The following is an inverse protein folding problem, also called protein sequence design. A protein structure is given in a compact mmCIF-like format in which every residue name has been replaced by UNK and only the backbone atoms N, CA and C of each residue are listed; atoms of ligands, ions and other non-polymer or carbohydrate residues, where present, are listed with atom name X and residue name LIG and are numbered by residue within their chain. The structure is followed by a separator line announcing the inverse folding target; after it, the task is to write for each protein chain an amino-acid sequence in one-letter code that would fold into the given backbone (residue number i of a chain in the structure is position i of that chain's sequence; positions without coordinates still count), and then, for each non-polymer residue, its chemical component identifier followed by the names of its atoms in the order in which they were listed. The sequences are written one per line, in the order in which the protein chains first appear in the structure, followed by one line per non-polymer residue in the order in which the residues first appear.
data_IF_745883924012
#
_entry.id   IF_745883924012
#
_cell.length_a   1.000
_cell.length_b   1.000
_cell.length_c   1.000
_cell.angle_alpha   90.00
_cell.angle_beta   90.00
_cell.angle_gamma   90.00
#
_symmetry.space_group_name_H-M   'P 1'
#
loop_
_entity.id
_entity.type
_entity.pdbx_description
1 polymer ?
#
# COMPACT_ATOMS: atom_id res chain seq x y z
N UNK A 1 32.60 -66.31 26.78
CA UNK A 1 31.82 -64.66 27.27
C UNK A 1 31.71 -63.77 26.02
N UNK A 2 32.19 -63.78 24.90
CA UNK A 2 31.78 -63.25 23.64
C UNK A 2 30.75 -63.58 22.87
N UNK A 3 29.61 -64.43 23.18
CA UNK A 3 28.34 -64.68 23.07
C UNK A 3 27.58 -63.59 23.47
N UNK A 4 27.70 -62.93 25.02
CA UNK A 4 26.70 -62.10 25.55
C UNK A 4 27.02 -60.19 24.59
N UNK A 5 28.47 -60.05 24.70
CA UNK A 5 28.68 -58.76 24.21
C UNK A 5 28.28 -58.69 22.89
N UNK A 6 28.50 -59.72 21.71
CA UNK A 6 27.55 -59.62 20.45
C UNK A 6 25.87 -59.27 20.33
N UNK A 7 25.79 -59.67 21.25
CA UNK A 7 24.19 -60.12 21.43
C UNK A 7 23.52 -58.35 21.96
N UNK A 8 24.48 -57.97 22.98
CA UNK A 8 24.01 -56.87 23.50
C UNK A 8 24.43 -55.60 22.61
N UNK A 9 25.65 -55.79 21.78
CA UNK A 9 25.85 -54.34 20.74
C UNK A 9 25.03 -54.47 19.46
N UNK A 10 24.28 -55.53 19.04
CA UNK A 10 23.56 -55.87 18.09
C UNK A 10 22.14 -55.20 18.96
N UNK A 11 21.40 -55.33 19.84
CA UNK A 11 20.54 -54.73 20.49
C UNK A 11 20.81 -53.53 20.66
N UNK A 12 21.56 -52.96 21.36
CA UNK A 12 22.25 -51.64 21.09
C UNK A 12 22.18 -50.44 19.77
N UNK A 13 22.64 -51.58 18.97
CA UNK A 13 22.93 -50.59 17.34
C UNK A 13 21.38 -50.84 16.65
N UNK A 14 20.49 -52.03 17.52
CA UNK A 14 19.05 -51.55 16.54
C UNK A 14 18.25 -50.75 16.97
N UNK A 15 18.57 -50.38 18.39
CA UNK A 15 17.73 -49.40 18.85
C UNK A 15 18.51 -48.03 18.26
N UNK A 16 19.29 -48.20 18.31
CA UNK A 16 20.03 -46.70 17.38
C UNK A 16 19.46 -46.73 16.06
N UNK A 17 19.51 -46.97 15.35
CA UNK A 17 19.48 -47.19 13.55
C UNK A 17 17.50 -47.17 13.52
N UNK A 18 17.05 -47.55 14.97
CA UNK A 18 15.20 -47.21 14.71
C UNK A 18 15.52 -45.91 15.68
N UNK A 19 16.10 -45.33 16.16
CA UNK A 19 16.39 -43.80 16.92
C UNK A 19 16.32 -42.54 15.27
N UNK A 20 17.42 -43.27 14.13
CA UNK A 20 17.87 -42.31 13.77
C UNK A 20 16.81 -43.01 12.29
N UNK A 21 16.14 -43.64 12.22
CA UNK A 21 15.49 -44.01 11.27
C UNK A 21 13.83 -43.20 11.68
N UNK A 22 13.57 -43.21 13.51
CA UNK A 22 12.45 -42.21 13.76
C UNK A 22 12.92 -40.63 13.31
N UNK A 23 14.04 -40.34 13.92
CA UNK A 23 14.50 -38.54 13.46
C UNK A 23 14.33 -39.07 12.35
N UNK A 24 14.91 -39.31 11.14
CA UNK A 24 14.66 -38.68 9.60
C UNK A 24 13.26 -38.55 9.31
N UNK A 25 12.25 -39.23 9.48
CA UNK A 25 11.04 -39.50 9.90
C UNK A 25 10.26 -38.05 10.06
N UNK A 26 10.53 -37.80 11.48
CA UNK A 26 10.51 -36.71 12.35
C UNK A 26 11.00 -35.54 11.40
N UNK A 27 12.18 -35.41 10.65
CA UNK A 27 12.57 -34.39 10.29
C UNK A 27 12.16 -34.39 8.63
N UNK A 28 11.63 -35.46 8.01
CA UNK A 28 10.68 -35.33 6.71
C UNK A 28 9.42 -34.69 6.78
N UNK A 29 8.98 -35.24 8.21
CA UNK A 29 7.67 -34.69 8.41
C UNK A 29 7.22 -33.21 9.03
N UNK A 30 8.77 -32.68 9.85
CA UNK A 30 8.88 -31.54 9.74
C UNK A 30 9.14 -30.41 8.71
N UNK A 31 9.88 -30.76 7.63
CA UNK A 31 9.92 -29.82 6.73
C UNK A 31 8.76 -29.90 5.48
N UNK A 32 8.08 -31.15 6.05
CA UNK A 32 7.17 -31.16 5.00
C UNK A 32 6.12 -30.02 5.38
N UNK A 33 5.53 -30.09 6.79
CA UNK A 33 5.22 -29.06 7.72
C UNK A 33 5.16 -27.91 7.63
N UNK A 34 6.70 -27.28 7.44
CA UNK A 34 7.67 -25.82 7.39
C UNK A 34 6.68 -25.50 5.94
N UNK A 35 7.33 -26.30 5.12
CA UNK A 35 7.20 -25.75 3.42
C UNK A 35 5.05 -25.61 3.63
N UNK A 36 4.48 -26.38 4.04
CA UNK A 36 2.95 -26.15 4.28
C UNK A 36 2.92 -24.91 4.68
N UNK A 37 3.69 -24.00 5.45
CA UNK A 37 3.32 -22.86 5.68
C UNK A 37 4.00 -21.75 5.88
N UNK A 38 4.90 -21.78 4.35
CA UNK A 38 5.88 -21.09 4.21
C UNK A 38 4.89 -19.57 3.42
N UNK A 39 3.93 -20.21 2.80
CA UNK A 39 2.39 -19.40 2.61
C UNK A 39 1.89 -17.80 3.53
N UNK A 40 1.77 -16.85 2.86
CA UNK A 40 1.74 -15.72 3.71
C UNK A 40 0.37 -15.92 4.16
N UNK A 41 0.00 -15.83 5.52
CA UNK A 41 -0.95 -15.41 6.94
C UNK A 41 -1.25 -13.93 7.10
N UNK A 42 -2.87 -13.80 7.32
CA UNK A 42 -3.39 -13.13 7.43
C UNK A 42 -4.09 -12.24 6.36
N UNK A 43 -4.40 -12.96 5.66
CA UNK A 43 -5.45 -12.89 4.14
C UNK A 43 -7.01 -13.05 4.30
N UNK A 44 -7.95 -12.36 4.79
CA UNK A 44 -9.18 -12.56 4.76
C UNK A 44 -10.08 -11.67 3.72
N UNK A 45 -11.01 -12.53 3.66
CA UNK A 45 -12.26 -11.74 2.28
C UNK A 45 -13.32 -11.90 2.79
N UNK A 46 -13.76 -10.76 2.77
CA UNK A 46 -15.31 -10.57 3.33
C UNK A 46 -16.32 -10.27 1.98
N UNK A 47 -17.74 -10.33 2.43
CA UNK A 47 -18.44 -9.57 1.34
C UNK A 47 -18.19 -7.84 1.42
N UNK A 48 -18.43 -7.05 0.87
CA UNK A 48 -18.61 -5.60 1.03
C UNK A 48 -19.51 -5.38 2.38
N UNK A 49 -18.98 -4.88 3.94
CA UNK A 49 -19.33 -4.42 4.60
C UNK A 49 -19.75 -3.18 5.24
N UNK A 50 -18.60 -2.51 4.50
CA UNK A 50 -18.52 -0.60 4.92
C UNK A 50 -19.92 -0.29 4.14
N UNK A 51 -20.80 -0.49 2.86
CA UNK A 51 -21.49 -0.18 2.47
C UNK A 51 -21.98 -1.04 1.15
N UNK A 52 -23.04 -2.18 1.82
CA UNK A 52 -23.53 -3.51 0.99
C UNK A 52 -24.13 -2.96 -0.17
N UNK A 53 -23.77 -4.10 -1.48
CA UNK A 53 -23.79 -3.54 -2.88
C UNK A 53 -23.45 -2.49 -3.50
N UNK A 54 -22.47 -1.73 -3.16
CA UNK A 54 -22.17 -0.82 -3.01
C UNK A 54 -20.34 -0.83 -4.16
N UNK A 55 -19.68 -0.01 -5.21
CA UNK A 55 -18.59 -0.23 -5.19
C UNK A 55 -17.79 0.86 -4.15
N UNK A 56 -16.31 0.68 -3.29
CA UNK A 56 -15.55 2.06 -3.19
C UNK A 56 -14.85 2.17 -4.17
N UNK A 57 -14.96 3.27 -4.43
CA UNK A 57 -14.25 4.04 -5.03
C UNK A 57 -12.80 4.73 -5.00
N UNK A 58 -13.34 5.22 -3.47
CA UNK A 58 -11.91 5.93 -2.67
C UNK A 58 -11.96 5.69 -1.21
N UNK A 59 -11.39 5.72 -0.36
CA UNK A 59 -11.61 5.58 1.01
C UNK A 59 -10.11 5.68 1.82
N UNK A 60 -10.40 6.52 2.93
CA UNK A 60 -9.43 6.87 3.54
C UNK A 60 -9.69 5.94 5.04
N UNK A 61 -8.46 5.69 5.28
CA UNK A 61 -9.11 4.89 6.89
C UNK A 61 -8.42 6.02 7.99
N UNK A 62 -8.77 6.67 8.80
CA UNK A 62 -8.22 7.27 10.09
C UNK A 62 -7.81 5.99 10.74
N UNK A 63 -8.90 5.22 11.04
CA UNK A 63 -7.96 3.89 12.34
C UNK A 63 -8.52 2.50 11.58
N UNK A 64 -8.80 1.60 12.52
CA UNK A 64 -8.91 0.63 12.01
C UNK A 64 -11.05 0.76 11.42
N UNK A 65 -11.42 1.05 12.27
CA UNK A 65 -12.92 0.94 12.17
C UNK A 65 -13.74 2.44 11.82
N UNK A 66 -12.74 3.29 11.88
CA UNK A 66 -13.12 4.71 11.12
C UNK A 66 -12.33 5.27 9.84
N UNK A 67 -13.26 5.03 9.16
CA UNK A 67 -13.13 5.58 7.40
C UNK A 67 -13.77 6.13 7.14
N UNK A 68 -13.28 7.44 5.79
CA UNK A 68 -14.12 8.30 5.09
C UNK A 68 -14.04 7.72 3.66
N UNK A 69 -15.52 7.72 3.09
CA UNK A 69 -15.51 6.52 1.76
C UNK A 69 -16.63 7.38 0.96
N UNK A 70 -15.98 7.12 -0.09
CA UNK A 70 -16.90 7.71 -1.51
C UNK A 70 -17.40 5.88 -2.31
N UNK A 71 -18.42 6.14 -2.20
CA UNK A 71 -18.91 4.51 -2.89
C UNK A 71 -20.16 5.02 -4.39
N UNK A 72 -19.92 4.05 -5.45
CA UNK A 72 -20.96 4.29 -6.04
C UNK A 72 -22.09 3.39 -5.76
N UNK A 73 -23.39 3.14 -5.57
CA UNK A 73 -24.54 3.09 -5.65
C UNK A 73 -25.32 2.87 -6.12
N UNK A 74 -26.86 2.07 -6.82
CA UNK A 74 -27.71 2.18 -7.40
C UNK A 74 -28.25 3.84 -7.90
N UNK A 75 -28.33 4.48 -6.57
CA UNK A 75 -29.00 5.80 -6.61
C UNK A 75 -27.55 6.93 -6.99
N UNK A 76 -26.56 6.91 -6.86
CA UNK A 76 -25.31 7.59 -7.42
C UNK A 76 -24.44 8.04 -7.15
N UNK A 77 -23.30 8.25 -6.64
CA UNK A 77 -22.01 8.69 -5.71
C UNK A 77 -22.93 9.35 -4.31
N UNK A 78 -21.99 8.52 -3.10
CA UNK A 78 -22.56 8.58 -2.13
C UNK A 78 -20.74 9.29 -1.29
N UNK A 79 -20.80 9.81 -0.87
CA UNK A 79 -19.56 10.54 0.65
C UNK A 79 -20.31 10.12 2.01
N UNK A 80 -19.44 9.28 2.76
CA UNK A 80 -20.02 8.92 4.00
C UNK A 80 -18.59 9.10 5.01
N UNK A 81 -18.65 8.96 6.43
CA UNK A 81 -17.66 9.10 7.27
C UNK A 81 -18.50 8.19 8.44
N UNK A 82 -17.31 6.76 8.52
CA UNK A 82 -18.35 6.11 9.59
C UNK A 82 -17.00 6.49 10.65
N UNK A 83 -17.63 6.54 12.04
CA UNK A 83 -16.61 6.95 13.09
C UNK A 83 -17.23 6.68 14.60
N UNK A 84 -16.96 6.13 15.09
CA UNK A 84 -17.05 5.55 16.36
C UNK A 84 -18.98 4.95 16.32
N UNK A 85 -18.61 3.59 15.76
CA UNK A 85 -19.56 2.87 15.53
C UNK A 85 -20.95 3.48 14.29
N UNK A 86 -20.77 4.79 13.70
CA UNK A 86 -21.80 5.50 13.33
C UNK A 86 -21.67 5.90 11.99
N UNK A 87 -22.12 5.67 10.68
CA UNK A 87 -22.23 6.26 9.72
C UNK A 87 -23.18 7.42 9.97
N UNK A 88 -22.10 8.96 9.21
CA UNK A 88 -22.75 9.71 8.91
C UNK A 88 -22.64 10.04 7.33
N UNK A 89 -24.20 9.88 6.83
CA UNK A 89 -23.83 10.84 5.10
C UNK A 89 -23.68 12.39 5.15
N UNK A 90 -22.18 12.40 4.42
CA UNK A 90 -21.77 13.68 4.17
C UNK A 90 -22.37 14.22 2.78
N UNK A 91 -23.00 13.70 1.90
CA UNK A 91 -23.18 13.75 0.11
C UNK A 91 -24.41 12.61 0.18
N UNK A 92 -25.59 12.85 -0.34
CA UNK A 92 -26.59 11.95 -0.99
C UNK A 92 -27.06 12.28 -1.80
N UNK A 93 -26.94 11.24 -2.67
CA UNK A 93 -27.08 11.42 -3.95
C UNK A 93 -28.86 11.76 -4.38
N UNK A 94 -29.28 11.63 -3.64
CA UNK A 94 -30.71 11.86 -3.16
C UNK A 94 -31.07 12.77 -3.30
N UNK A 95 -30.53 13.54 -2.38
CA UNK A 95 -31.05 14.97 -2.11
C UNK A 95 -29.86 16.25 -3.15
N UNK A 96 -28.66 15.66 -3.29
CA UNK A 96 -27.19 16.44 -3.82
C UNK A 96 -26.88 15.98 -5.18
N UNK A 97 -27.59 15.85 -6.01
CA UNK A 97 -26.96 15.74 -7.51
C UNK A 97 -26.12 16.68 -7.93
N UNK A 98 -25.50 17.39 -7.32
CA UNK A 98 -24.74 18.05 -7.97
C UNK A 98 -23.38 17.73 -7.64
N UNK A 99 -22.81 17.18 -6.88
CA UNK A 99 -21.78 16.21 -6.20
C UNK A 99 -21.29 14.84 -6.90
N UNK A 100 -21.61 14.92 -8.46
CA UNK A 100 -21.01 13.42 -8.96
C UNK A 100 -19.98 13.48 -9.55
N UNK A 101 -18.66 14.13 -8.81
CA UNK A 101 -17.32 14.07 -9.29
C UNK A 101 -16.43 14.21 -8.07
N UNK A 102 -16.76 13.25 -6.82
CA UNK A 102 -15.35 13.52 -5.97
C UNK A 102 -14.53 12.83 -6.54
N UNK A 103 -12.90 13.74 -6.97
CA UNK A 103 -11.73 12.95 -7.59
C UNK A 103 -10.68 12.00 -6.51
N UNK A 104 -10.98 12.93 -5.32
CA UNK A 104 -9.66 12.28 -4.30
C UNK A 104 -10.61 12.51 -2.78
N UNK A 105 -9.97 11.53 -1.91
CA UNK A 105 -9.75 11.90 -0.69
C UNK A 105 -8.30 11.77 0.22
N UNK A 106 -7.96 13.13 0.79
CA UNK A 106 -6.69 13.30 1.01
C UNK A 106 -7.05 12.83 2.47
N UNK A 107 -5.87 12.44 3.33
CA UNK A 107 -5.48 12.80 5.08
C UNK A 107 -4.45 13.65 5.20
N UNK A 108 -5.32 14.55 6.26
CA UNK A 108 -4.15 16.07 6.77
C UNK A 108 -3.69 16.02 7.66
N UNK A 109 -3.07 16.64 8.26
CA UNK A 109 -2.56 16.55 9.31
C UNK A 109 -2.75 16.64 10.76
N UNK A 110 -3.74 17.05 10.37
CA UNK A 110 -4.74 17.10 11.83
C UNK A 110 -5.55 15.84 12.08
N UNK A 111 -5.52 14.95 10.70
CA UNK A 111 -6.75 13.55 11.27
C UNK A 111 -8.11 14.12 10.00
N UNK A 112 -7.93 15.49 9.72
CA UNK A 112 -8.89 15.64 9.19
C UNK A 112 -9.03 15.22 7.31
N UNK A 113 -10.38 15.02 6.91
CA UNK A 113 -10.10 14.61 5.37
C UNK A 113 -10.39 15.37 4.81
N UNK A 114 -10.30 15.85 3.48
CA UNK A 114 -9.98 16.93 2.55
C UNK A 114 -10.57 16.35 1.58
N UNK A 115 -11.50 16.99 0.40
CA UNK A 115 -11.60 16.86 -1.07
C UNK A 115 -12.46 18.21 -1.49
N UNK A 116 -12.60 18.17 -2.89
CA UNK A 116 -13.01 19.35 -3.35
C UNK A 116 -14.15 18.86 -4.25
N UNK A 117 -15.42 19.23 -4.21
CA UNK A 117 -16.35 19.47 -4.77
C UNK A 117 -16.98 20.61 -5.85
N UNK A 118 -16.50 21.57 -5.74
CA UNK A 118 -16.49 22.93 -6.15
C UNK A 118 -15.12 23.45 -6.77
N UNK A 119 -15.47 24.31 -7.60
CA UNK A 119 -14.31 25.28 -7.97
C UNK A 119 -13.83 26.24 -6.77
N UNK A 120 -12.24 25.76 -6.89
CA UNK A 120 -11.55 26.99 -5.74
C UNK A 120 -12.09 26.64 -4.49
N UNK A 121 -12.64 25.00 -4.11
CA UNK A 121 -13.08 25.11 -2.83
C UNK A 121 -12.38 23.97 -2.10
N UNK A 122 -11.79 24.13 -1.09
CA UNK A 122 -11.67 22.46 -0.51
C UNK A 122 -12.67 22.37 0.67
N UNK A 123 -13.16 21.38 0.71
CA UNK A 123 -14.05 20.65 2.03
C UNK A 123 -12.76 20.06 2.65
N UNK A 124 -13.41 19.80 3.83
CA UNK A 124 -12.81 19.38 5.12
C UNK A 124 -13.71 18.37 5.93
N UNK A 125 -13.33 17.47 6.35
CA UNK A 125 -14.71 16.37 6.76
C UNK A 125 -13.62 16.18 7.83
N UNK A 126 -14.56 16.56 9.28
CA UNK A 126 -13.88 16.06 10.91
C UNK A 126 -15.43 15.56 11.48
N UNK A 127 -15.25 14.39 11.86
CA UNK A 127 -16.17 13.45 12.83
C UNK A 127 -17.72 13.98 11.74
N UNK A 128 -17.81 13.93 11.03
CA UNK A 128 -19.33 14.26 10.25
C UNK A 128 -19.54 15.99 10.14
N UNK A 129 -18.48 16.43 10.86
CA UNK A 129 -18.50 17.86 10.28
C UNK A 129 -18.00 18.59 9.58
N UNK A 130 -18.57 19.48 8.57
CA UNK A 130 -18.08 19.78 7.10
C UNK A 130 -17.66 21.11 7.43
N UNK A 131 -16.34 22.23 6.92
CA UNK A 131 -15.90 22.83 6.88
C UNK A 131 -15.22 23.32 5.49
N UNK A 132 -15.57 24.66 4.80
CA UNK A 132 -14.93 24.81 3.48
C UNK A 132 -13.73 25.93 3.77
N UNK A 133 -12.93 26.02 3.07
CA UNK A 133 -11.47 26.68 2.25
C UNK A 133 -12.10 27.04 1.35
N UNK A 134 -12.52 28.52 0.94
CA UNK A 134 -12.86 29.30 -0.40
C UNK A 134 -11.33 29.64 -0.69
N UNK A 135 -10.62 29.34 -1.75
CA UNK A 135 -9.92 29.94 -2.81
C UNK A 135 -9.79 30.47 -3.19
N UNK A 136 -8.99 32.27 -3.31
CA UNK A 136 -9.88 33.28 -3.95
C UNK A 136 -9.47 32.86 -5.47
N UNK A 137 -10.34 33.57 -6.17
CA UNK A 137 -10.88 33.93 -8.00
C UNK A 137 -9.33 34.57 -8.74
N UNK A 138 -8.52 35.33 -7.89
CA UNK A 138 -7.57 36.33 -8.02
C UNK A 138 -6.75 35.52 -9.37
N UNK A 139 -6.40 34.14 -8.73
CA UNK A 139 -5.71 33.43 -9.88
C UNK A 139 -5.96 32.63 -10.73
N UNK A 140 -7.49 32.86 -10.92
CA UNK A 140 -8.17 32.44 -12.23
C UNK A 140 -9.83 31.42 -11.03
N UNK A 141 -10.02 30.68 -12.04
CA UNK A 141 -11.56 29.78 -11.83
C UNK A 141 -10.76 28.23 -12.11
N UNK A 142 -10.46 27.12 -11.15
CA UNK A 142 -9.97 25.97 -11.28
C UNK A 142 -10.49 24.72 -10.35
N UNK A 143 -10.56 23.67 -11.06
CA UNK A 143 -11.00 22.24 -10.38
C UNK A 143 -9.71 21.91 -9.39
N UNK A 144 -9.62 20.98 -8.62
CA UNK A 144 -8.61 20.52 -7.83
C UNK A 144 -9.26 18.88 -8.16
N UNK A 145 -7.72 18.46 -8.62
CA UNK A 145 -8.21 16.72 -8.49
C UNK A 145 -7.29 16.07 -7.28
N UNK A 146 -6.62 16.62 -7.12
CA UNK A 146 -5.50 16.07 -5.93
C UNK A 146 -5.30 17.25 -4.73
N UNK A 147 -5.13 17.23 -3.55
CA UNK A 147 -4.15 17.58 -2.53
C UNK A 147 -2.79 17.16 -1.69
N UNK A 148 -2.07 17.78 -1.40
CA UNK A 148 -1.30 17.06 -0.54
C UNK A 148 -0.50 18.05 0.60
N UNK A 149 -0.78 18.12 1.64
CA UNK A 149 -0.37 19.60 2.82
C UNK A 149 0.91 19.42 2.85
N UNK A 150 1.58 20.41 3.43
CA UNK A 150 3.23 20.07 3.38
C UNK A 150 3.84 19.20 4.65
N UNK A 151 4.91 18.65 4.65
CA UNK A 151 5.27 17.88 5.28
C UNK A 151 5.55 18.51 7.35
N UNK A 152 6.06 19.80 6.77
CA UNK A 152 6.40 20.47 8.28
C UNK A 152 5.23 20.70 8.55
N UNK A 153 4.32 20.19 9.37
CA UNK A 153 3.15 20.43 10.51
C UNK A 153 2.86 21.75 11.12
N UNK A 154 4.21 22.41 11.40
CA UNK A 154 3.79 24.09 11.47
C UNK A 154 3.34 24.81 10.46
N UNK A 155 3.65 24.73 9.18
CA UNK A 155 3.68 25.09 7.81
C UNK A 155 1.89 25.07 7.08
N UNK A 156 1.21 25.80 7.92
CA UNK A 156 -0.34 25.73 7.09
C UNK A 156 -0.48 26.32 5.92
N UNK A 157 0.32 25.15 4.33
CA UNK A 157 0.63 25.04 3.06
C UNK A 157 0.23 23.97 2.69
N UNK A 158 0.09 24.10 1.57
CA UNK A 158 -0.28 22.46 0.92
C UNK A 158 -0.32 22.78 -0.99
N UNK A 159 0.42 21.46 -1.59
CA UNK A 159 0.36 21.98 -2.95
C UNK A 159 -0.88 21.48 -3.14
N UNK A 160 -1.86 21.64 -4.82
CA UNK A 160 -2.83 21.01 -5.10
C UNK A 160 -2.33 20.37 -7.44
N UNK A 161 -2.97 19.41 -7.22
CA UNK A 161 -3.03 19.57 -8.86
C UNK A 161 -4.35 20.25 -8.93
N UNK A 162 -4.11 20.87 -10.17
CA UNK A 162 -5.38 21.77 -10.13
C UNK A 162 -5.66 21.71 -11.85
N UNK A 163 -7.02 21.26 -12.16
CA UNK A 163 -7.24 21.17 -13.74
C UNK A 163 -7.52 22.60 -14.15
N UNK A 164 -7.01 23.27 -15.06
CA UNK A 164 -6.93 24.39 -15.95
C UNK A 164 -7.54 24.60 -16.76
N UNK A 165 -8.34 23.54 -16.96
CA UNK A 165 -9.08 23.31 -18.93
C UNK A 165 -8.84 22.84 -19.74
N UNK A 166 -7.62 22.98 -19.50
CA UNK A 166 -6.99 22.50 -21.21
C UNK A 166 -5.84 21.90 -20.84
N UNK A 167 -5.39 21.48 -19.55
CA UNK A 167 -4.24 20.96 -18.67
C UNK A 167 -4.07 20.67 -17.28
N UNK A 168 -3.75 19.81 -16.69
CA UNK A 168 -3.27 20.06 -15.11
C UNK A 168 -2.21 20.41 -14.69
N UNK A 169 -1.82 21.80 -13.98
CA UNK A 169 -1.04 21.78 -13.21
C UNK A 169 -0.67 21.75 -11.66
N UNK A 170 0.00 22.70 -11.09
CA UNK A 170 -0.01 22.59 -9.74
C UNK A 170 0.05 24.15 -9.09
N UNK A 171 -0.80 24.12 -7.89
CA UNK A 171 -1.07 25.57 -7.50
C UNK A 171 -0.87 25.39 -5.88
N UNK A 172 0.20 26.39 -4.91
CA UNK A 172 0.00 26.36 -3.46
C UNK A 172 -0.94 26.96 -3.16
N UNK A 173 -1.39 26.34 -2.16
CA UNK A 173 -2.34 27.38 -1.49
C UNK A 173 -2.13 27.44 0.09
N UNK A 174 -2.18 28.54 1.02
CA UNK A 174 -1.98 28.98 2.28
C UNK A 174 -3.32 28.71 2.65
N UNK A 175 -3.70 28.51 4.17
CA UNK A 175 -4.88 28.26 4.68
C UNK A 175 -5.61 29.64 5.08
N UNK A 176 -5.29 30.46 4.23
CA UNK A 176 -5.98 31.57 4.55
C UNK A 176 -6.64 31.67 2.77
N UNK A 177 -6.82 30.83 2.17
CA UNK A 177 -7.32 30.76 0.79
C UNK A 177 -6.53 31.25 -0.23
N UNK A 178 -5.70 31.88 -0.39
CA UNK A 178 -4.73 32.51 -1.06
C UNK A 178 -4.03 31.88 -2.07
N UNK A 179 -4.05 31.50 -3.66
CA UNK A 179 -3.45 31.01 -4.04
C UNK A 179 -2.59 31.25 -5.16
N UNK A 180 -1.39 30.15 -5.39
CA UNK A 180 -0.45 30.75 -5.88
C UNK A 180 -0.74 31.01 -7.31
N UNK A 181 -0.03 31.63 -8.31
CA UNK A 181 0.12 31.25 -9.84
C UNK A 181 -0.12 29.65 -9.88
N UNK A 182 -0.27 28.90 -11.42
CA UNK A 182 -0.21 27.95 -11.39
C UNK A 182 1.21 27.83 -12.06
N UNK A 183 1.84 26.11 -12.17
CA UNK A 183 2.92 26.33 -12.64
C UNK A 183 2.74 26.48 -14.41
N UNK A 184 3.53 26.82 -14.89
CA UNK A 184 3.94 27.38 -16.20
C UNK A 184 3.59 25.27 -17.07
N UNK A 185 2.58 25.41 -18.16
CA UNK A 185 2.33 24.17 -19.06
C UNK A 185 3.54 23.46 -19.31
N UNK A 186 3.45 21.86 -18.73
CA UNK A 186 4.44 21.15 -18.57
C UNK A 186 3.70 20.33 -19.78
N UNK A 187 4.49 20.32 -21.11
CA UNK A 187 4.58 19.26 -22.28
C UNK A 187 3.40 17.95 -21.94
N UNK A 188 2.27 18.37 -22.37
CA UNK A 188 1.45 17.02 -22.45
C UNK A 188 0.97 16.63 -21.14
N UNK A 189 1.24 16.87 -19.99
CA UNK A 189 1.97 15.76 -18.55
C UNK A 189 0.11 16.20 -18.15
N UNK A 190 -0.63 14.99 -17.54
CA UNK A 190 -2.08 14.90 -16.65
C UNK A 190 -1.48 13.82 -15.38
N UNK A 191 -0.90 15.17 -14.92
CA UNK A 191 -0.63 14.52 -13.14
C UNK A 191 -2.08 14.43 -12.03
N UNK A 192 -1.44 13.56 -11.21
CA UNK A 192 -2.86 12.44 -10.88
C UNK A 192 -3.01 12.37 -9.66
N UNK A 193 -1.71 12.04 -8.98
CA UNK A 193 -1.41 12.28 -7.73
C UNK A 193 0.12 12.81 -7.05
N UNK A 194 -0.13 13.51 -5.95
CA UNK A 194 1.02 14.59 -5.23
C UNK A 194 1.29 13.77 -3.99
N UNK A 195 2.41 14.00 -2.94
CA UNK A 195 2.77 13.23 -1.84
C UNK A 195 3.94 14.30 -1.63
N UNK A 196 3.85 14.55 -0.22
CA UNK A 196 5.11 15.50 -0.06
C UNK A 196 6.29 14.82 0.56
N UNK A 197 7.72 14.94 0.31
CA UNK A 197 9.23 14.01 0.92
C UNK A 197 9.66 15.03 1.98
N UNK A 198 9.65 16.20 1.61
CA UNK A 198 10.30 16.79 2.63
C UNK A 198 9.71 18.20 3.18
N UNK A 199 10.07 19.39 3.58
CA UNK A 199 9.86 20.42 3.89
C UNK A 199 9.59 21.49 2.43
N UNK A 200 9.04 21.82 1.96
CA UNK A 200 8.09 22.46 0.35
C UNK A 200 8.54 21.95 -0.62
N UNK A 201 8.77 20.52 -0.46
CA UNK A 201 9.00 19.78 -1.51
C UNK A 201 8.48 18.32 -1.86
N UNK A 202 7.79 18.30 -3.01
CA UNK A 202 6.69 17.49 -3.37
C UNK A 202 6.95 16.43 -3.91
N UNK A 203 6.66 15.22 -4.66
CA UNK A 203 6.80 14.10 -5.83
C UNK A 203 5.21 14.24 -5.88
N UNK A 204 5.09 14.24 -7.46
CA UNK A 204 4.08 14.07 -8.19
C UNK A 204 4.10 12.85 -9.35
N UNK A 205 3.13 12.30 -9.70
CA UNK A 205 2.91 11.02 -10.71
C UNK A 205 2.23 11.92 -11.65
N UNK A 206 2.01 11.13 -12.82
CA UNK A 206 1.40 11.44 -13.64
C UNK A 206 1.69 10.77 -15.13
N UNK A 207 1.18 11.14 -16.49
CA UNK A 207 1.25 10.65 -17.91
C UNK A 207 0.72 11.35 -18.65
N UNK A 208 2.26 11.63 -19.00
CA UNK A 208 2.52 12.38 -20.80
C UNK A 208 2.11 11.33 -21.85
N UNK A 209 1.05 12.42 -22.56
CA UNK A 209 0.20 11.81 -23.66
C UNK A 209 0.87 12.85 -24.82
N UNK A 210 1.65 11.68 -25.60
CA UNK A 210 2.15 12.52 -27.10
C UNK A 210 1.54 11.95 -27.82
N UNK A 211 1.22 12.84 -29.17
CA UNK A 211 0.51 12.78 -30.09
C UNK A 211 1.06 12.26 -31.31
N UNK A 212 2.26 11.81 -30.76
CA UNK A 212 3.07 11.05 -31.94
C UNK A 212 4.01 10.18 -31.87
N UNK A 213 4.06 9.10 -32.48
CA UNK A 213 5.48 8.14 -32.12
C UNK A 213 5.32 6.68 -31.20
N UNK A 214 4.02 6.03 -31.22
CA UNK A 214 3.86 4.71 -31.12
C UNK A 214 5.33 3.53 -31.91
N UNK A 215 5.90 3.10 -31.47
CA UNK A 215 6.98 2.19 -32.29
C UNK A 215 6.27 1.72 -33.09
N UNK A 216 5.30 1.24 -33.05
CA UNK A 216 4.53 0.28 -34.35
C UNK A 216 3.56 0.55 -35.19
N UNK A 217 3.14 2.35 -34.56
CA UNK A 217 2.14 3.22 -35.69
C UNK A 217 2.47 4.37 -35.28
N UNK A 218 3.32 5.37 -36.31
CA UNK A 218 3.36 6.67 -35.85
C UNK A 218 1.59 7.55 -35.89
N UNK A 219 1.26 6.64 -36.34
CA UNK A 219 -0.47 7.66 -35.71
C UNK A 219 -0.90 7.19 -34.29
N UNK A 220 -0.55 6.35 -33.32
CA UNK A 220 -0.93 6.28 -31.87
C UNK A 220 -0.15 6.84 -31.27
N UNK A 221 -1.06 7.33 -30.47
CA UNK A 221 -0.31 8.22 -29.09
C UNK A 221 0.54 7.64 -28.03
N UNK A 222 1.50 8.07 -27.91
CA UNK A 222 2.46 7.12 -26.83
C UNK A 222 1.75 7.69 -25.24
N UNK A 223 1.79 7.48 -24.63
CA UNK A 223 1.10 7.44 -23.19
C UNK A 223 2.56 6.75 -22.44
N UNK A 224 3.35 7.94 -21.93
CA UNK A 224 4.52 7.20 -20.74
C UNK A 224 4.16 7.57 -19.23
N UNK A 225 4.58 7.21 -18.40
CA UNK A 225 4.29 7.67 -16.64
C UNK A 225 5.30 8.54 -16.42
N UNK A 226 4.82 9.54 -15.91
CA UNK A 226 5.92 10.51 -15.30
C UNK A 226 5.71 10.34 -13.84
N UNK A 227 7.30 11.04 -13.26
CA UNK A 227 7.48 11.74 -11.68
C UNK A 227 7.55 13.05 -11.82
N UNK A 228 7.44 14.05 -11.53
CA UNK A 228 8.10 15.41 -11.05
C UNK A 228 8.30 15.25 -9.23
N UNK A 229 9.36 16.02 -9.20
CA UNK A 229 9.83 16.60 -8.10
C UNK A 229 9.37 18.04 -7.67
N UNK A 230 8.46 18.37 -7.27
CA UNK A 230 7.86 20.03 -7.59
C UNK A 230 8.37 20.62 -5.80
N UNK A 231 8.91 21.64 -5.96
CA UNK A 231 9.24 22.59 -5.15
C UNK A 231 8.35 24.07 -4.46
N UNK A 232 7.87 24.22 -3.52
CA UNK A 232 7.50 25.58 -3.80
C UNK A 232 7.17 26.06 -1.83
N UNK A 233 7.88 26.74 -1.87
CA UNK A 233 8.23 27.96 -0.61
C UNK A 233 7.09 29.05 0.07
N UNK A 234 6.22 28.82 -0.31
CA UNK A 234 5.14 29.33 -0.16
C UNK A 234 4.68 30.90 -1.20
N UNK A 235 3.92 31.34 -0.59
CA UNK A 235 3.41 32.92 -1.13
C UNK A 235 3.17 32.46 -2.41
N UNK A 236 2.60 33.99 -3.38
CA UNK A 236 2.22 34.06 -4.81
C UNK A 236 2.88 33.24 -5.98
N UNK A 237 4.60 32.45 -5.72
CA UNK A 237 4.91 32.33 -6.90
C UNK A 237 4.49 30.64 -7.11
N UNK A 238 4.46 30.45 -8.33
CA UNK A 238 4.11 29.23 -8.97
C UNK A 238 5.64 28.26 -8.17
N UNK A 239 4.82 27.00 -8.09
CA UNK A 239 5.41 25.89 -7.52
C UNK A 239 6.44 25.35 -9.23
N UNK A 240 7.40 25.22 -8.86
CA UNK A 240 8.48 24.67 -9.83
C UNK A 240 8.73 23.31 -9.63
N UNK A 241 8.82 22.81 -10.96
CA UNK A 241 9.00 21.40 -11.33
C UNK A 241 10.38 21.50 -11.81
N UNK A 242 11.17 21.01 -10.81
CA UNK A 242 12.59 20.73 -10.63
C UNK A 242 13.26 19.95 -11.26
N UNK A 243 12.98 18.55 -10.98
CA UNK A 243 13.08 17.44 -11.89
C UNK A 243 12.33 16.32 -12.60
N UNK A 244 12.19 15.45 -13.61
CA UNK A 244 11.46 15.07 -14.37
C UNK A 244 11.96 13.67 -14.43
N UNK A 245 11.35 12.53 -14.28
CA UNK A 245 11.23 10.99 -14.52
C UNK A 245 10.64 10.44 -15.88
N UNK A 246 10.43 10.44 -16.81
CA UNK A 246 9.97 9.50 -17.55
C UNK A 246 10.67 8.10 -17.49
N UNK A 247 8.77 7.04 -17.11
CA UNK A 247 8.85 5.98 -16.95
C UNK A 247 8.58 5.30 -18.43
N UNK A 248 8.97 3.97 -18.75
CA UNK A 248 8.84 3.50 -19.79
C UNK A 248 7.29 2.97 -20.49
N UNK A 249 6.83 2.71 -19.17
CA UNK A 249 5.24 2.07 -20.05
C UNK A 249 4.16 1.77 -18.27
N UNK A 250 3.05 1.95 -18.62
CA UNK A 250 1.99 1.72 -17.25
C UNK A 250 1.87 3.06 -16.23
N UNK A 251 1.46 2.57 -15.38
CA UNK A 251 0.67 4.05 -14.51
C UNK A 251 1.60 3.68 -13.28
N UNK A 252 2.11 4.61 -12.69
CA UNK A 252 2.01 4.78 -11.12
C UNK A 252 1.35 4.87 -10.07
N UNK A 253 0.59 4.28 -9.35
CA UNK A 253 -0.60 4.51 -8.37
C UNK A 253 -0.28 4.59 -6.97
N UNK A 254 1.23 4.84 -6.41
CA UNK A 254 1.24 5.04 -5.27
C UNK A 254 2.26 5.39 -4.77
N UNK A 255 2.30 6.66 -3.91
CA UNK A 255 3.46 7.33 -3.09
C UNK A 255 3.73 6.85 -1.94
N UNK A 256 4.97 6.06 -1.76
CA UNK A 256 5.33 6.01 -0.35
C UNK A 256 6.45 6.76 0.26
N UNK A 257 6.27 7.59 1.35
CA UNK A 257 7.36 7.72 1.74
C UNK A 257 7.67 6.81 2.73
N UNK A 258 9.55 6.26 2.74
CA UNK A 258 10.09 5.92 3.52
C UNK A 258 11.42 6.68 4.34
N UNK A 259 11.31 7.17 5.39
CA UNK A 259 12.63 7.75 5.70
C UNK A 259 13.13 9.41 4.54
N UNK A 260 14.20 8.83 3.77
CA UNK A 260 14.07 10.58 2.92
C UNK A 260 14.13 9.70 1.50
N UNK A 261 13.45 8.60 1.19
CA UNK A 261 12.83 8.00 0.17
C UNK A 261 11.31 8.09 -0.12
N UNK A 262 10.83 8.68 -1.48
CA UNK A 262 10.01 8.06 -1.85
C UNK A 262 9.95 6.93 -2.97
N UNK A 263 9.50 5.61 -2.66
CA UNK A 263 8.74 4.49 -3.34
C UNK A 263 7.37 4.77 -4.06
N UNK A 264 7.46 4.55 -5.47
CA UNK A 264 6.69 5.22 -6.52
C UNK A 264 6.32 4.01 -6.83
N UNK A 265 5.77 2.68 -6.87
CA UNK A 265 4.82 2.18 -7.00
C UNK A 265 3.88 1.76 -8.41
N UNK A 266 4.56 1.09 -9.44
CA UNK A 266 3.64 1.41 -10.50
C UNK A 266 3.16 -0.04 -11.44
N UNK A 267 2.34 -0.22 -12.34
CA UNK A 267 1.83 -1.47 -12.82
C UNK A 267 3.03 -1.78 -13.52
N UNK A 268 3.93 -1.64 -14.10
CA UNK A 268 4.93 -1.87 -15.07
C UNK A 268 6.50 -1.42 -14.63
N UNK A 269 6.46 -0.69 -13.33
CA UNK A 269 7.51 -0.70 -12.66
C UNK A 269 7.71 0.23 -11.17
N UNK A 270 8.61 0.11 -10.54
CA UNK A 270 8.20 0.95 -9.47
C UNK A 270 9.50 1.65 -9.55
N UNK A 271 9.48 2.88 -9.09
CA UNK A 271 10.53 3.51 -9.26
C UNK A 271 10.99 4.33 -7.53
N UNK A 272 11.99 4.24 -7.00
CA UNK A 272 12.47 4.91 -6.04
C UNK A 272 13.55 6.18 -6.17
N UNK A 273 12.79 7.47 -5.29
CA UNK A 273 13.20 8.88 -5.61
C UNK A 273 14.06 9.06 -3.84
N UNK A 274 15.44 9.82 -4.39
CA UNK A 274 16.05 9.62 -3.23
C UNK A 274 16.20 11.25 -2.80
N UNK A 275 15.60 11.84 -2.17
CA UNK A 275 15.73 13.38 -2.06
C UNK A 275 17.04 13.88 -1.40
N UNK A 276 18.01 13.25 -0.82
CA UNK A 276 19.43 13.43 -0.84
C UNK A 276 20.31 13.73 -1.95
N UNK A 277 19.87 12.68 -3.07
CA UNK A 277 20.61 12.83 -3.83
C UNK A 277 20.07 13.17 -5.48
N UNK A 278 18.50 13.72 -4.90
CA UNK A 278 17.81 13.99 -5.68
C UNK A 278 17.74 12.91 -7.37
N UNK A 279 17.79 11.85 -7.22
CA UNK A 279 18.31 10.62 -8.31
C UNK A 279 16.88 9.78 -8.12
N UNK A 280 16.08 9.42 -9.30
CA UNK A 280 15.34 8.24 -9.54
C UNK A 280 16.10 7.00 -9.83
N UNK A 281 15.86 5.79 -8.89
CA UNK A 281 16.17 4.77 -9.29
C UNK A 281 14.88 3.51 -9.77
N UNK A 282 15.11 2.94 -10.86
CA UNK A 282 14.26 2.11 -11.47
C UNK A 282 14.42 0.69 -10.92
N UNK A 283 13.45 -0.14 -10.09
CA UNK A 283 13.72 -1.46 -9.88
C UNK A 283 12.63 -2.15 -10.61
N UNK A 284 12.23 -3.38 -10.54
CA UNK A 284 11.75 -4.37 -11.34
C UNK A 284 11.00 -5.11 -10.64
N UNK A 285 9.87 -4.16 -9.82
CA UNK A 285 8.62 -4.62 -9.11
C UNK A 285 7.61 -4.00 -9.60
N UNK A 286 6.44 -4.74 -10.13
CA UNK A 286 5.63 -4.29 -10.95
C UNK A 286 4.08 -4.78 -9.44
N UNK A 287 3.39 -4.18 -9.37
CA UNK A 287 1.95 -4.08 -8.89
C UNK A 287 0.27 -3.72 -9.50
N UNK A 288 -0.11 -4.22 -8.77
CA UNK A 288 -1.38 -3.21 -8.73
C UNK A 288 -2.34 -2.68 -7.72
N UNK A 289 -1.70 -2.87 -6.38
CA UNK A 289 -1.09 -1.97 -4.89
C UNK A 289 -0.04 -1.95 -4.37
N UNK A 290 0.05 -1.02 -3.93
CA UNK A 290 1.79 -1.10 -2.86
C UNK A 290 1.07 -0.13 -1.90
N UNK A 291 1.39 -0.63 -0.59
CA UNK A 291 1.15 -0.12 0.82
C UNK A 291 1.77 -0.57 1.89
N UNK A 292 2.48 0.78 2.63
CA UNK A 292 3.24 0.84 3.34
C UNK A 292 2.96 0.22 5.02
N UNK A 293 3.23 -0.50 5.92
CA UNK A 293 2.80 -0.98 6.95
C UNK A 293 3.51 -0.83 7.75
N UNK A 294 3.44 -0.57 9.36
CA UNK A 294 4.00 0.25 10.51
C UNK A 294 5.74 0.23 10.85
N UNK A 295 6.41 -0.90 10.31
CA UNK A 295 7.74 -1.30 10.31
C UNK A 295 8.45 -1.04 8.68
N UNK A 296 8.16 0.60 8.29
CA UNK A 296 8.75 0.71 6.78
C UNK A 296 8.70 -0.09 5.97
N UNK A 297 7.90 -1.38 6.15
CA UNK A 297 7.55 -2.17 5.25
C UNK A 297 6.52 -1.97 3.86
N UNK A 298 7.10 -2.26 2.63
CA UNK A 298 5.82 -1.87 1.83
C UNK A 298 5.38 -3.61 0.99
N UNK A 299 3.88 -3.70 1.28
CA UNK A 299 3.70 -4.74 0.32
C UNK A 299 3.58 -4.87 -1.27
N UNK A 300 3.15 -5.10 -1.87
CA UNK A 300 3.43 -4.82 -3.27
C UNK A 300 2.71 -6.24 -3.90
N UNK A 301 1.25 -5.87 -4.11
CA UNK A 301 0.13 -7.00 -4.38
C UNK A 301 0.17 -7.05 -5.59
N UNK A 302 -0.16 -7.98 -6.71
CA UNK A 302 -0.52 -8.44 -7.82
C UNK A 302 -2.12 -8.18 -8.11
N UNK A 303 -2.50 -8.30 -9.30
CA UNK A 303 -3.75 -8.62 -9.99
C UNK A 303 -4.47 -9.86 -9.36
N UNK A 304 -5.53 -9.48 -9.99
CA UNK A 304 -6.28 -11.08 -9.36
C UNK A 304 -5.71 -12.13 -9.89
N UNK A 305 -5.70 -13.46 -9.75
CA UNK A 305 -4.90 -14.78 -9.77
C UNK A 305 -3.22 -14.82 -9.39
N UNK A 306 -3.11 -13.41 -9.19
CA UNK A 306 -1.59 -13.60 -9.00
C UNK A 306 -1.31 -14.51 -7.41
N UNK A 307 -0.20 -15.44 -8.04
CA UNK A 307 0.12 -16.51 -6.73
C UNK A 307 1.07 -16.00 -5.59
N UNK A 308 1.53 -14.50 -5.59
CA UNK A 308 2.99 -14.31 -5.06
C UNK A 308 2.48 -12.67 -4.21
N UNK A 309 2.73 -12.16 -3.53
CA UNK A 309 3.20 -10.60 -2.82
C UNK A 309 4.16 -10.78 -2.68
N UNK A 310 5.08 -9.12 -3.33
CA UNK A 310 6.53 -8.41 -3.02
C UNK A 310 6.12 -8.01 -1.38
N UNK A 311 7.64 -8.38 -0.20
CA UNK A 311 7.93 -7.84 0.66
C UNK A 311 9.16 -7.10 0.45
N UNK A 312 8.63 -5.67 0.88
CA UNK A 312 10.11 -5.06 0.73
C UNK A 312 10.27 -4.47 1.51
N UNK A 313 11.80 -3.81 1.81
CA UNK A 313 12.52 -2.81 2.64
C UNK A 313 13.87 -2.37 1.89
N UNK A 314 14.05 -1.74 2.67
CA UNK A 314 15.64 -1.13 2.35
C UNK A 314 17.06 -2.04 2.32
N UNK A 315 16.47 -3.04 3.15
CA UNK A 315 17.40 -3.91 3.53
C UNK A 315 17.09 -5.09 2.04
N UNK A 316 16.39 -5.79 1.98
CA UNK A 316 15.87 -7.14 1.34
C UNK A 316 14.61 -6.81 0.67
N UNK A 317 14.47 -7.87 -0.34
CA UNK A 317 13.11 -7.61 -1.38
C UNK A 317 12.70 -9.24 -0.95
N UNK A 318 11.23 -10.04 -0.72
CA UNK A 318 10.56 -11.23 -0.48
C UNK A 318 9.98 -11.43 -1.51
N UNK A 319 9.64 -12.53 -2.12
CA UNK A 319 8.35 -12.78 -3.12
C UNK A 319 8.13 -13.84 -1.70
N UNK A 320 6.83 -13.98 -1.56
CA UNK A 320 5.92 -14.60 -0.63
C UNK A 320 5.00 -15.44 -1.09
N UNK A 321 4.99 -16.46 -1.38
CA UNK A 321 3.49 -17.42 -1.80
C UNK A 321 2.41 -16.98 -1.29
N UNK A 322 1.26 -16.52 -2.02
CA UNK A 322 -0.51 -16.61 -1.15
C UNK A 322 -0.61 -17.83 -0.58
N UNK A 323 -1.27 -18.32 0.17
CA UNK A 323 -2.07 -19.34 0.49
C UNK A 323 -3.08 -19.39 -0.98
N UNK A 324 -3.95 -18.51 -1.44
CA UNK A 324 -4.47 -19.29 -2.60
C UNK A 324 -4.66 -18.18 -3.66
N UNK A 325 -4.74 -17.77 -5.03
CA UNK A 325 -4.73 -17.11 -6.02
C UNK A 325 -5.56 -15.44 -5.67
N UNK A 326 -4.51 -14.67 -5.71
CA UNK A 326 -6.00 -13.25 -5.41
C UNK A 326 -6.85 -13.05 -6.15
N UNK A 327 -7.65 -13.71 -4.99
CA UNK A 327 -9.31 -13.48 -5.27
C UNK A 327 -10.26 -12.45 -5.83
N UNK A 328 -9.39 -11.09 -5.92
CA UNK A 328 -10.36 -10.21 -6.43
C UNK A 328 -9.17 -9.35 -7.36
N UNK A 329 -9.86 -8.17 -8.51
CA UNK A 329 -8.99 -7.76 -9.02
C UNK A 329 -9.24 -6.04 -7.79
N UNK A 330 -7.94 -5.47 -7.63
CA UNK A 330 -8.27 -4.45 -6.30
C UNK A 330 -8.00 -3.01 -7.65
N UNK A 331 -8.83 -2.46 -6.92
CA UNK A 331 -9.34 -0.80 -7.49
C UNK A 331 -8.87 0.27 -6.72
N UNK A 332 -9.38 -0.12 -5.49
CA UNK A 332 -8.83 1.00 -4.28
C UNK A 332 -8.29 0.10 -3.10
N UNK A 333 -7.05 0.99 -2.42
CA UNK A 333 -7.02 0.10 -1.30
C UNK A 333 -6.69 1.30 -0.38
N UNK A 334 -6.83 1.14 1.18
CA UNK A 334 -6.05 1.59 2.23
C UNK A 334 -4.91 1.27 3.50
N UNK A 335 -4.43 1.93 4.03
CA UNK A 335 -3.75 0.87 5.48
C UNK A 335 -4.80 2.05 6.61
N UNK A 336 -4.73 1.34 7.66
CA UNK A 336 -4.85 1.47 9.12
C UNK A 336 -3.22 1.65 9.54
N UNK A 337 -3.02 1.34 11.06
CA UNK A 337 -2.04 1.15 11.82
C UNK A 337 -1.93 -0.51 11.93
N UNK A 338 -3.30 -1.50 11.94
CA UNK A 338 -2.38 -2.61 11.99
C UNK A 338 -3.20 -3.68 10.64
N UNK A 339 -3.53 -3.22 10.04
CA UNK A 339 -4.59 -3.46 8.68
C UNK A 339 -4.31 -2.57 7.49
N UNK A 340 -4.40 -3.84 6.26
CA UNK A 340 -4.62 -2.84 4.95
C UNK A 340 -5.65 -3.51 4.26
N UNK A 341 -6.28 -2.52 3.92
CA UNK A 341 -7.69 -2.91 3.49
C UNK A 341 -7.36 -2.92 1.92
N UNK A 342 -8.64 -3.66 1.16
CA UNK A 342 -7.81 -3.70 -0.49
C UNK A 342 -9.64 -4.05 -0.93
N UNK A 343 -10.17 -2.68 -1.79
CA UNK A 343 -11.29 -2.95 -2.55
C UNK A 343 -11.74 -3.39 -3.99
N UNK A 344 -12.19 -4.46 -4.21
CA UNK A 344 -12.53 -4.62 -5.53
C UNK A 344 -13.30 -5.60 -5.52
N UNK A 345 -13.58 -6.62 -7.13
CA UNK A 345 -14.42 -7.24 -7.33
C UNK A 345 -14.04 -8.74 -8.15
N UNK A 346 -14.69 -9.57 -7.30
CA UNK A 346 -14.59 -10.69 -7.25
C UNK A 346 -14.66 -11.55 -8.81
N UNK A 347 -14.53 -12.87 -9.87
CA UNK A 347 -14.35 -13.48 -10.67
C UNK A 347 -16.05 -13.44 -10.85
N UNK A 348 -16.98 -13.33 -10.28
CA UNK A 348 -18.20 -12.95 -10.32
C UNK A 348 -18.73 -11.52 -10.44
N UNK A 349 -18.27 -10.48 -10.28
CA UNK A 349 -18.33 -9.18 -10.45
C UNK A 349 -19.03 -8.74 -9.13
N UNK A 350 -18.53 -9.39 -8.11
CA UNK A 350 -19.29 -9.04 -6.68
C UNK A 350 -18.21 -8.44 -5.88
N UNK A 351 -18.68 -7.08 -5.46
CA UNK A 351 -17.87 -6.17 -4.60
C UNK A 351 -17.15 -6.63 -3.63
N UNK A 352 -15.97 -6.96 -3.04
CA UNK A 352 -15.44 -7.59 -1.85
C UNK A 352 -14.49 -6.63 -1.43
N UNK A 353 -14.09 -7.38 -0.05
CA UNK A 353 -13.15 -6.56 0.80
C UNK A 353 -11.84 -7.31 0.97
N UNK A 354 -10.61 -7.04 1.09
CA UNK A 354 -9.52 -7.98 1.24
C UNK A 354 -8.93 -7.30 2.24
N UNK A 355 -9.23 -7.90 3.85
CA UNK A 355 -8.32 -7.67 4.95
C UNK A 355 -6.60 -8.52 5.10
N UNK A 356 -5.57 -7.88 4.99
CA UNK A 356 -3.99 -8.37 5.23
C UNK A 356 -3.83 -7.52 6.61
N UNK A 357 -3.53 -8.76 7.40
CA UNK A 357 -3.12 -8.00 8.42
C UNK A 357 -1.17 -8.93 8.67
N UNK A 358 -0.88 -7.28 7.97
CA UNK A 358 0.97 -7.80 8.23
C UNK A 358 1.54 -8.23 9.16
N UNK A 359 1.04 -7.91 10.90
CA UNK A 359 1.64 -8.45 12.26
C UNK A 359 1.45 -9.92 12.06
N UNK A 360 0.83 -10.72 11.58
CA UNK A 360 0.37 -12.32 11.44
C UNK A 360 1.63 -13.19 10.55
N UNK A 361 2.19 -12.33 9.45
CA UNK A 361 2.94 -13.09 8.80
C UNK A 361 4.65 -13.23 9.88
N UNK A 362 4.55 -14.53 10.33
CA UNK A 362 5.44 -15.17 11.28
C UNK A 362 5.80 -14.80 12.56
N UNK A 363 4.13 -14.24 13.02
CA UNK A 363 4.20 -14.78 14.19
C UNK A 363 3.90 -16.04 14.87
N UNK A 364 4.21 -16.65 16.15
CA UNK A 364 4.10 -17.97 16.91
C UNK A 364 2.71 -18.48 16.28
N UNK A 365 1.93 -17.25 16.42
CA UNK A 365 0.00 -17.81 16.12
C UNK A 365 0.05 -18.34 14.53
N UNK A 366 0.65 -17.88 13.99
CA UNK A 366 0.74 -18.35 12.37
C UNK A 366 1.57 -19.63 12.31
N UNK A 367 0.82 -20.54 11.30
CA UNK A 367 1.18 -22.22 11.45
C UNK A 367 2.76 -22.28 11.39
N UNK A 368 3.60 -21.57 10.30
CA UNK A 368 4.94 -21.70 10.83
C UNK A 368 5.54 -21.16 11.85
N UNK A 369 5.31 -20.12 12.67
CA UNK A 369 5.70 -19.60 13.93
C UNK A 369 5.68 -20.87 15.02
N UNK A 370 4.48 -21.85 14.99
CA UNK A 370 4.14 -22.87 15.79
C UNK A 370 4.95 -23.63 15.59
N UNK A 371 4.90 -24.13 14.39
CA UNK A 371 6.02 -24.89 14.29
C UNK A 371 7.21 -25.23 14.23
N UNK A 372 7.66 -24.12 14.26
CA UNK A 372 9.20 -23.54 14.36
C UNK A 372 9.73 -23.67 15.79
N UNK A 373 8.58 -23.06 16.36
CA UNK A 373 8.94 -23.10 17.99
C UNK A 373 8.79 -24.68 18.32
N UNK A 374 7.30 -25.67 17.98
CA UNK A 374 7.30 -27.04 18.52
C UNK A 374 8.77 -27.59 17.87
N UNK A 375 9.90 -27.31 16.21
CA UNK A 375 10.57 -27.78 16.44
C UNK A 375 12.07 -27.94 17.35
N UNK A 376 12.26 -26.73 17.45
CA UNK A 376 13.27 -25.94 18.69
C UNK A 376 12.67 -26.78 19.94
N UNK A 377 11.71 -27.18 20.47
CA UNK A 377 11.71 -27.50 21.67
C UNK A 377 11.42 -28.96 21.54
N UNK A 378 11.21 -29.76 20.38
CA UNK A 378 11.54 -31.02 20.32
C UNK A 378 12.98 -31.24 20.09
N UNK A 379 13.93 -30.57 19.41
CA UNK A 379 15.17 -30.84 19.36
C UNK A 379 15.76 -30.62 20.37
N UNK A 380 15.73 -29.50 21.37
CA UNK A 380 16.13 -28.80 22.33
C UNK A 380 15.95 -30.47 24.02
N UNK A 381 14.67 -30.31 23.71
CA UNK A 381 14.58 -32.15 24.35
C UNK A 381 15.17 -33.20 24.18
N UNK A 382 15.13 -33.69 22.67
CA UNK A 382 16.66 -34.59 22.16
C UNK A 382 17.69 -34.74 23.05
N UNK A 383 18.08 -33.02 22.63
CA UNK A 383 19.42 -33.17 22.91
C UNK A 383 20.00 -33.07 24.25
N UNK A 384 18.83 -32.61 25.07
CA UNK A 384 18.87 -32.57 26.42
C UNK A 384 19.28 -34.48 26.82
N UNK A 385 18.25 -34.95 26.22
CA UNK A 385 18.30 -36.75 26.81
C UNK A 385 19.25 -37.13 26.42
N UNK A 386 19.81 -36.93 24.66
CA UNK A 386 21.28 -37.54 24.27
C UNK A 386 22.39 -37.18 25.27
N UNK A 387 22.04 -36.21 25.67
CA UNK A 387 23.61 -35.19 26.38
C UNK A 387 23.60 -35.99 28.15
N UNK A 388 22.14 -36.07 28.31
CA UNK A 388 22.08 -36.51 29.99
C UNK A 388 22.26 -38.33 29.53
N UNK A 389 22.46 -38.90 28.75
CA UNK A 389 22.75 -40.34 28.37
C UNK A 389 24.32 -40.43 28.27
N UNK A 390 24.99 -39.55 27.41
CA UNK A 390 26.63 -39.62 27.24
C UNK A 390 26.73 -38.97 28.54
N UNK A 391 26.55 -38.37 29.77
CA UNK A 391 26.94 -37.81 30.68
C UNK A 391 26.74 -39.19 31.57
N UNK A 392 25.69 -39.96 31.86
CA UNK A 392 25.74 -41.15 32.69
C UNK A 392 26.77 -41.77 31.98
N UNK A 393 27.27 -42.45 31.14
CA UNK A 393 27.76 -43.34 30.13
C UNK A 393 29.18 -42.47 30.38
N UNK A 394 29.64 -41.22 31.14
CA UNK A 394 30.95 -40.86 31.35
C UNK A 394 31.02 -41.04 32.80
N UNK A 395 30.19 -41.14 33.57
CA UNK A 395 30.42 -41.12 35.18
C UNK A 395 29.88 -42.31 35.85
N UNK A 396 29.71 -43.70 34.74
CA UNK A 396 29.88 -45.31 34.87
C UNK A 396 31.15 -45.49 34.25
#
# INVERSE_FOLDING_TARGET
MAKGWKSFLQEESEHQWLAISVFFIFIIIGAVAIHGTSKLTGIDISDNSEMPNSRIMHIEHQSNDDYTAVAHTSDGIILYQFIDDKEKIIIDPNTETEFTNIKFLASMTNGTVATSVHENSIMFIDAGVISHLNISDQSGSFSINEISPNYDQQVDSMLLITDEGSFTSFRGVEIDGTPSSNTPESENIEWKEISPISNNEWIATGVLISSSGGDDNPASPQIKPVIGHVIWTGGFTAPMLHELYLGNNGEFHSLIKINEKMIIAGTSQTVIFDSNDLTFESIDITSKAAVKSDCETIWFFGSMNSETVIKWSEEESKVIELQHKMPIEIETFSSSNEMIFMYGTDTNGENKILNFDPSSYGSIESGRGFLNFSFILVFTIAFIVMGWNVYDRMNT
#
